data_IF_866398089474
#
_entry.id   IF_866398089474
#
_cell.length_a   1.000
_cell.length_b   1.000
_cell.length_c   1.000
_cell.angle_alpha   90.00
_cell.angle_beta   90.00
_cell.angle_gamma   90.00
#
_symmetry.space_group_name_H-M   'P 1'
#
loop_
_entity.id
_entity.type
_entity.pdbx_description
1 polymer ?
#
# COMPACT_ATOMS: atom_id res chain seq x y z
N UNK A 1 27.73 11.30 23.03
CA UNK A 1 28.21 10.85 22.35
C UNK A 1 26.91 10.53 21.31
N UNK A 2 26.66 10.29 20.16
CA UNK A 2 25.63 10.25 19.47
C UNK A 2 25.62 8.64 19.48
N UNK A 3 24.35 7.77 19.23
CA UNK A 3 24.30 5.99 19.32
C UNK A 3 23.56 6.43 17.98
N UNK A 4 24.18 5.98 17.25
CA UNK A 4 23.56 5.55 15.70
C UNK A 4 21.88 4.84 15.98
N UNK A 5 20.61 5.21 15.28
CA UNK A 5 19.63 4.42 15.78
C UNK A 5 19.63 2.61 15.39
N UNK A 6 19.18 2.08 16.24
CA UNK A 6 18.89 0.83 16.18
C UNK A 6 17.86 0.57 14.72
N UNK A 7 18.79 -0.07 13.99
CA UNK A 7 17.93 -0.35 12.81
C UNK A 7 17.35 -1.87 13.08
N UNK A 8 15.90 -2.17 13.06
CA UNK A 8 15.51 -3.58 13.10
C UNK A 8 14.27 -3.95 11.90
N UNK A 9 14.62 -5.11 11.97
CA UNK A 9 13.58 -5.75 10.63
C UNK A 9 12.70 -6.20 10.88
N UNK A 10 11.29 -5.85 10.69
CA UNK A 10 10.18 -6.33 10.52
C UNK A 10 9.78 -7.25 9.44
N UNK A 11 9.19 -8.58 9.97
CA UNK A 11 8.76 -9.92 9.52
C UNK A 11 6.83 -9.48 9.70
N UNK A 12 6.34 -9.32 8.45
CA UNK A 12 4.94 -9.54 8.24
C UNK A 12 4.42 -10.84 7.85
N UNK A 13 2.88 -11.02 8.22
CA UNK A 13 2.30 -12.24 7.55
C UNK A 13 2.01 -11.98 6.30
N UNK A 14 2.18 -11.29 5.62
CA UNK A 14 1.69 -10.94 4.12
C UNK A 14 2.44 -11.85 3.28
N UNK A 15 1.67 -12.83 2.36
CA UNK A 15 1.70 -13.31 1.09
C UNK A 15 2.38 -12.13 0.12
N UNK A 16 3.11 -12.42 -0.76
CA UNK A 16 3.01 -11.47 -1.88
C UNK A 16 2.82 -11.67 -2.88
N UNK A 17 2.40 -13.20 -3.21
CA UNK A 17 1.80 -13.51 -4.27
C UNK A 17 0.78 -13.33 -4.27
N UNK A 18 -0.08 -13.36 -3.02
CA UNK A 18 -1.82 -13.23 -2.54
C UNK A 18 -2.04 -12.19 -2.77
N UNK A 19 -1.24 -11.09 -2.18
CA UNK A 19 -1.07 -9.07 -2.17
C UNK A 19 -0.96 -8.66 -3.95
N UNK A 20 0.18 -9.56 -4.78
CA UNK A 20 -0.06 -9.30 -6.01
C UNK A 20 -1.14 -9.99 -7.01
N UNK A 21 -1.76 -10.79 -6.51
CA UNK A 21 -3.22 -11.74 -7.42
C UNK A 21 -4.00 -10.83 -6.79
N UNK A 22 -4.42 -10.04 -5.67
CA UNK A 22 -5.19 -9.30 -5.13
C UNK A 22 -5.53 -7.75 -5.49
N UNK A 23 -3.93 -7.41 -6.21
CA UNK A 23 -3.81 -5.59 -6.82
C UNK A 23 -4.64 -6.25 -8.39
N UNK A 24 -3.84 -7.26 -8.86
CA UNK A 24 -4.49 -7.65 -10.28
C UNK A 24 -5.84 -7.70 -10.33
N UNK A 25 -6.36 -8.79 -9.58
CA UNK A 25 -8.06 -8.50 -9.37
C UNK A 25 -8.93 -7.55 -9.63
N UNK A 26 -7.99 -6.19 -8.50
CA UNK A 26 -8.87 -4.80 -8.46
C UNK A 26 -8.50 -3.65 -9.45
N UNK A 27 -7.63 -4.13 -10.85
CA UNK A 27 -7.47 -3.59 -12.02
C UNK A 27 -8.35 -2.89 -12.23
N UNK A 28 -8.42 -1.79 -12.28
CA UNK A 28 -9.56 -0.72 -13.13
C UNK A 28 -10.88 -0.55 -12.12
N UNK A 29 -11.33 -1.15 -10.98
CA UNK A 29 -11.99 -1.63 -9.47
C UNK A 29 -11.60 -1.06 -8.60
N UNK A 30 -12.59 -0.43 -8.07
CA UNK A 30 -12.89 0.63 -6.88
C UNK A 30 -13.35 -0.71 -5.54
N UNK A 31 -12.59 -0.10 -4.29
CA UNK A 31 -13.04 -1.46 -3.27
C UNK A 31 -12.04 -1.70 -2.67
N UNK A 32 -12.35 -2.41 -1.31
CA UNK A 32 -11.08 -2.84 -0.16
C UNK A 32 -11.51 -4.35 -0.10
N UNK A 33 -10.23 -4.99 -0.14
CA UNK A 33 -10.38 -6.42 0.52
C UNK A 33 -9.30 -6.68 1.22
N UNK A 34 -9.09 -7.95 2.53
CA UNK A 34 -8.64 -8.14 3.09
C UNK A 34 -9.11 -9.92 3.65
N UNK A 35 -7.63 -10.58 3.50
CA UNK A 35 -7.63 -11.95 3.07
C UNK A 35 -6.61 -12.53 4.60
N UNK A 36 -7.69 -13.29 5.34
CA UNK A 36 -6.79 -13.41 6.78
C UNK A 36 -6.91 -15.11 6.97
N UNK A 37 -6.13 -15.53 7.44
CA UNK A 37 -6.09 -16.89 7.80
C UNK A 37 -7.05 -17.21 9.44
N UNK A 38 -8.29 -17.91 8.48
CA UNK A 38 -9.14 -18.46 10.05
C UNK A 38 -8.47 -19.07 11.09
N UNK A 39 -7.29 -20.37 11.32
CA UNK A 39 -6.69 -20.44 11.56
C UNK A 39 -5.92 -19.48 13.41
N UNK A 40 -5.28 -19.07 12.76
CA UNK A 40 -5.06 -17.52 13.52
C UNK A 40 -5.12 -16.18 13.20
N UNK A 41 -5.70 -15.99 12.74
CA UNK A 41 -6.00 -14.51 12.45
C UNK A 41 -5.08 -13.72 11.51
N UNK A 42 -4.10 -14.45 11.18
CA UNK A 42 -3.11 -13.75 10.32
C UNK A 42 -3.83 -13.07 9.26
N UNK A 43 -2.95 -12.02 8.76
CA UNK A 43 -2.98 -11.16 7.72
C UNK A 43 -2.35 -11.77 6.31
N UNK A 44 -2.74 -12.06 4.89
CA UNK A 44 -2.26 -12.84 4.30
C UNK A 44 -2.33 -11.83 3.22
N UNK A 45 -3.05 -10.80 3.01
CA UNK A 45 -3.28 -9.85 2.27
C UNK A 45 -4.30 -8.49 2.35
N UNK A 46 -4.13 -7.74 1.84
CA UNK A 46 -5.23 -6.45 1.86
C UNK A 46 -4.52 -5.86 1.40
N UNK A 47 -6.08 -4.74 0.63
CA UNK A 47 -5.96 -3.56 -0.28
C UNK A 47 -6.92 -2.46 -0.41
N UNK A 48 -6.90 -1.50 0.07
CA UNK A 48 -7.44 0.07 -0.53
C UNK A 48 -7.30 0.08 -2.24
N UNK A 49 -8.14 0.02 -3.03
CA UNK A 49 -7.89 0.26 -4.49
C UNK A 49 -9.27 1.30 -5.04
N UNK A 50 -8.42 2.45 -5.85
CA UNK A 50 -7.72 2.29 -6.25
C UNK A 50 -6.25 3.11 -5.22
N UNK A 51 -4.80 1.74 -6.02
CA UNK A 51 -3.70 2.47 -5.68
C UNK A 51 -2.84 3.03 -5.99
N UNK A 52 -1.91 3.49 -5.53
CA UNK A 52 -1.27 5.02 -6.32
C UNK A 52 0.31 4.56 -5.81
N UNK A 53 1.28 5.43 -6.62
CA UNK A 53 2.48 5.48 -6.67
C UNK A 53 3.24 5.90 -5.39
N UNK A 54 3.93 5.30 -4.50
CA UNK A 54 4.31 6.16 -3.33
C UNK A 54 5.85 6.69 -3.64
N UNK A 55 6.38 6.29 -4.57
CA UNK A 55 7.83 6.99 -5.02
C UNK A 55 8.04 8.20 -5.19
N UNK A 56 7.17 8.36 -5.68
CA UNK A 56 7.55 10.24 -5.40
C UNK A 56 7.25 11.21 -4.54
N UNK A 57 6.57 10.54 -3.85
CA UNK A 57 6.62 11.51 -2.16
C UNK A 57 7.82 10.88 -1.55
N UNK A 58 8.77 9.63 -1.76
CA UNK A 58 9.91 9.63 -1.08
C UNK A 58 10.75 10.48 -1.69
N UNK A 59 11.08 10.17 -2.94
CA UNK A 59 11.54 11.02 -3.81
C UNK A 59 11.49 12.70 -3.49
N UNK A 60 10.60 13.29 -3.45
CA UNK A 60 10.21 15.07 -3.58
C UNK A 60 9.34 14.77 -4.95
N UNK A 61 7.82 14.74 -4.57
CA UNK A 61 6.51 14.93 -5.66
C UNK A 61 6.85 16.36 -6.26
N UNK A 62 6.23 16.91 -7.99
CA UNK A 62 6.08 18.49 -7.90
C UNK A 62 4.99 18.94 -7.50
N UNK A 63 4.76 19.99 -7.59
CA UNK A 63 3.26 20.67 -7.82
C UNK A 63 2.38 20.08 -8.47
N UNK A 64 2.58 20.03 -9.71
CA UNK A 64 1.84 19.30 -10.79
C UNK A 64 1.28 17.98 -10.35
N UNK A 65 2.01 16.87 -10.00
CA UNK A 65 1.82 15.31 -9.91
C UNK A 65 1.11 15.31 -8.29
N UNK A 66 1.26 16.09 -7.43
CA UNK A 66 0.46 16.59 -6.71
C UNK A 66 -0.57 17.02 -6.38
N UNK A 67 -0.74 18.05 -7.31
CA UNK A 67 -2.12 18.42 -7.67
C UNK A 67 -3.33 17.52 -8.45
N UNK A 68 -2.54 16.87 -9.03
CA UNK A 68 -3.41 15.23 -10.19
C UNK A 68 -3.63 14.23 -9.20
N UNK A 69 -3.09 14.15 -8.37
CA UNK A 69 -3.25 13.25 -7.40
C UNK A 69 -3.88 13.19 -6.30
N UNK A 70 -4.12 14.47 -5.91
CA UNK A 70 -5.32 15.42 -4.69
C UNK A 70 -6.31 15.85 -5.43
N UNK A 71 -6.55 15.93 -7.13
CA UNK A 71 -7.68 16.13 -7.32
C UNK A 71 -8.42 14.97 -8.06
N UNK A 72 -7.92 13.96 -8.06
CA UNK A 72 -8.16 12.81 -8.70
C UNK A 72 -9.77 12.25 -8.23
N UNK A 73 -10.48 12.39 -8.90
CA UNK A 73 -11.87 11.83 -8.27
C UNK A 73 -11.84 10.34 -7.69
N UNK A 74 -10.97 9.44 -8.57
CA UNK A 74 -11.03 8.37 -7.55
C UNK A 74 -10.37 8.20 -6.91
N UNK A 75 -10.33 9.35 -5.81
CA UNK A 75 -9.87 9.41 -4.47
C UNK A 75 -8.78 7.99 -3.82
N UNK A 76 -7.54 7.77 -4.58
CA UNK A 76 -6.41 7.67 -3.99
C UNK A 76 -6.14 7.45 -2.63
N UNK A 77 -6.53 8.20 -1.97
CA UNK A 77 -5.89 8.59 -0.74
C UNK A 77 -6.53 8.09 0.28
N UNK A 78 -7.68 7.69 0.00
CA UNK A 78 -9.07 6.85 0.76
C UNK A 78 -8.69 5.88 1.94
#
# INVERSE_FOLDING_TARGET
SYTSALSNDIELTIDIELQSFLTQLFEGNAGAAIIMDISDGSILAAGSFPEYDLNPFVTGISYKEWDELSNNLDHPFT
#
